data_IF_223307068302
#
_entry.id   IF_223307068302
#
_cell.length_a   1.000
_cell.length_b   1.000
_cell.length_c   1.000
_cell.angle_alpha   90.00
_cell.angle_beta   90.00
_cell.angle_gamma   90.00
#
_symmetry.space_group_name_H-M   'P 1'
#
loop_
_entity.id
_entity.type
_entity.pdbx_description
1 polymer ?
#
# COMPACT_ATOMS: atom_id res chain seq x y z
N UNK A 1 -7.72 -5.19 10.61
CA UNK A 1 -8.80 -4.97 9.71
C UNK A 1 -9.74 -3.89 11.48
N UNK A 2 -9.68 -4.18 12.13
CA UNK A 2 -10.28 -3.42 13.84
C UNK A 2 -10.46 -1.94 13.78
N UNK A 3 -9.07 -1.34 12.92
CA UNK A 3 -8.80 0.38 12.81
C UNK A 3 -9.54 0.70 11.33
N UNK A 4 -9.89 0.14 10.98
CA UNK A 4 -11.00 0.43 9.78
C UNK A 4 -12.52 0.67 10.05
N UNK A 5 -13.00 0.13 11.19
CA UNK A 5 -14.62 -0.26 11.42
C UNK A 5 -15.27 -0.74 10.94
N UNK A 6 -14.66 -1.15 10.12
CA UNK A 6 -15.79 -2.46 9.29
C UNK A 6 -16.11 -3.86 9.85
N UNK A 7 -17.04 -4.32 9.96
CA UNK A 7 -17.15 -5.93 10.56
C UNK A 7 -15.98 -7.19 9.28
N UNK A 8 -16.22 -6.77 8.06
CA UNK A 8 -15.33 -7.97 7.27
C UNK A 8 -15.20 -6.76 5.81
N UNK A 9 -14.38 -7.61 5.06
CA UNK A 9 -13.94 -7.35 3.79
C UNK A 9 -15.31 -7.78 2.49
N UNK A 10 -15.42 -7.33 1.59
CA UNK A 10 -16.48 -7.44 0.66
C UNK A 10 -15.82 -8.50 0.02
N UNK A 11 -16.71 -9.57 -0.53
CA UNK A 11 -16.01 -11.06 -1.62
C UNK A 11 -15.29 -10.22 -2.31
N UNK A 12 -15.99 -9.48 -3.26
CA UNK A 12 -15.12 -8.80 -4.27
C UNK A 12 -13.69 -8.10 -3.36
N UNK A 13 -13.32 -7.89 -2.76
CA UNK A 13 -12.08 -7.87 -2.03
C UNK A 13 -11.20 -8.23 -2.02
N UNK A 14 -11.62 -9.84 -1.35
CA UNK A 14 -10.79 -10.74 -0.81
C UNK A 14 -10.77 -11.65 -2.39
N UNK A 15 -11.32 -11.57 -3.58
CA UNK A 15 -11.35 -12.31 -4.96
C UNK A 15 -10.48 -11.58 -5.56
N UNK A 16 -10.46 -10.16 -5.12
CA UNK A 16 -9.44 -9.28 -6.06
C UNK A 16 -8.08 -9.29 -5.33
N UNK A 17 -8.06 -9.32 -4.12
CA UNK A 17 -6.34 -9.89 -3.50
C UNK A 17 -5.86 -11.65 -3.77
N UNK A 18 -6.91 -12.30 -4.26
CA UNK A 18 -6.41 -13.70 -4.21
C UNK A 18 -5.78 -13.65 -5.83
N UNK A 19 -7.00 -12.76 -6.61
CA UNK A 19 -6.01 -13.21 -8.15
C UNK A 19 -4.90 -12.29 -8.08
N UNK A 20 -5.12 -11.20 -7.59
CA UNK A 20 -3.54 -10.41 -7.74
C UNK A 20 -2.46 -11.33 -7.28
N UNK A 21 -2.33 -12.05 -5.65
CA UNK A 21 -1.31 -12.73 -5.46
C UNK A 21 -1.15 -14.43 -6.40
N UNK A 22 -2.25 -14.68 -6.78
CA UNK A 22 -1.97 -16.09 -7.47
C UNK A 22 -1.67 -15.92 -8.86
N UNK A 23 -1.34 -14.70 -9.32
CA UNK A 23 -1.06 -14.00 -10.57
C UNK A 23 0.07 -13.61 -10.71
N UNK A 24 0.55 -13.15 -9.50
CA UNK A 24 1.65 -12.29 -8.92
C UNK A 24 1.34 -10.72 -9.29
N UNK A 25 0.21 -10.49 -10.11
CA UNK A 25 -0.25 -9.10 -10.45
C UNK A 25 -1.59 -8.84 -11.25
N UNK A 26 -2.20 -8.30 -11.72
CA UNK A 26 -3.25 -7.66 -12.38
C UNK A 26 -3.93 -6.59 -12.08
N UNK A 27 -4.50 -5.87 -12.75
CA UNK A 27 -5.75 -5.11 -13.15
C UNK A 27 -6.80 -5.02 -12.27
N UNK A 28 -6.93 -4.40 -11.11
CA UNK A 28 -8.67 -3.92 -10.71
C UNK A 28 -9.37 -3.20 -11.36
N UNK A 29 -10.05 -2.84 -12.18
CA UNK A 29 -10.98 -2.16 -12.57
C UNK A 29 -12.46 -2.69 -11.90
N UNK A 30 -12.38 -2.25 -10.84
CA UNK A 30 -14.06 -1.85 -9.94
C UNK A 30 -14.15 -0.78 -10.38
N UNK A 31 -15.68 -0.35 -9.62
CA UNK A 31 -16.19 0.45 -9.71
C UNK A 31 -15.88 1.24 -8.61
N UNK A 32 -16.02 2.98 -8.62
CA UNK A 32 -15.43 3.86 -7.22
C UNK A 32 -16.51 3.27 -6.07
N UNK A 33 -16.40 3.72 -4.80
CA UNK A 33 -16.75 3.33 -3.68
C UNK A 33 -16.75 1.97 -3.40
N UNK A 34 -16.11 0.60 -4.39
CA UNK A 34 -15.77 -0.90 -4.22
C UNK A 34 -15.01 -0.92 -3.04
N UNK A 35 -13.57 0.11 -2.57
CA UNK A 35 -12.57 -0.26 -1.74
C UNK A 35 -11.10 -0.48 -2.91
N UNK A 36 -11.24 0.18 -3.83
CA UNK A 36 -10.29 -0.56 -4.39
C UNK A 36 -8.81 -0.27 -3.84
N UNK A 37 -8.86 1.22 -2.65
CA UNK A 37 -7.48 1.27 -2.16
C UNK A 37 -7.10 0.64 -1.19
N UNK A 38 -8.29 -0.17 -0.18
CA UNK A 38 -7.87 -1.13 0.60
C UNK A 38 -7.67 -2.31 0.00
N UNK A 39 -7.83 -2.79 -1.45
CA UNK A 39 -7.33 -3.83 -1.70
C UNK A 39 -6.07 -3.68 -2.01
N UNK A 40 -5.30 -2.51 -2.78
CA UNK A 40 -4.14 -2.33 -2.97
C UNK A 40 -2.82 -2.40 -2.40
N UNK A 41 -3.68 -1.79 -0.47
CA UNK A 41 -3.12 -2.17 0.55
C UNK A 41 -2.84 -3.39 1.21
N UNK A 42 -3.95 -4.46 1.11
CA UNK A 42 -3.65 -5.65 1.25
C UNK A 42 -3.35 -6.56 0.81
N UNK A 43 -3.03 -6.41 -0.66
CA UNK A 43 -2.34 -7.09 -1.80
C UNK A 43 -0.98 -6.69 -1.81
N UNK A 44 -0.85 -5.96 -1.18
CA UNK A 44 0.86 -5.33 -0.96
C UNK A 44 1.57 -5.90 0.66
N UNK A 45 0.70 -6.22 1.19
CA UNK A 45 0.99 -6.35 2.46
C UNK A 45 0.93 -7.61 2.45
N UNK A 46 -0.16 -8.76 2.11
CA UNK A 46 -0.14 -9.91 1.70
C UNK A 46 0.92 -10.59 0.70
N UNK A 47 1.36 -9.83 -0.11
CA UNK A 47 2.22 -10.23 -1.17
C UNK A 47 3.50 -10.16 -0.44
N UNK A 48 3.61 -9.79 0.61
CA UNK A 48 5.16 -9.47 1.08
C UNK A 48 4.91 -10.62 2.27
N UNK A 49 3.72 -10.58 2.95
CA UNK A 49 3.76 -12.11 3.95
C UNK A 49 3.91 -13.32 2.99
N UNK A 50 4.14 -13.60 2.32
CA UNK A 50 4.01 -14.64 1.55
C UNK A 50 5.29 -14.75 0.38
N UNK A 51 6.19 -13.97 0.68
CA UNK A 51 7.61 -14.02 -0.29
C UNK A 51 7.29 -13.94 -1.51
N UNK A 52 6.20 -13.15 -1.92
CA UNK A 52 5.77 -12.98 -3.05
C UNK A 52 6.36 -11.57 -3.64
N UNK A 53 6.33 -10.74 -2.68
CA UNK A 53 6.92 -9.42 -2.86
C UNK A 53 7.95 -9.15 -1.84
N UNK A 54 9.10 -8.57 -2.05
CA UNK A 54 10.17 -8.43 -1.10
C UNK A 54 10.16 -6.96 -0.41
N UNK A 55 9.92 -5.78 -1.22
CA UNK A 55 9.87 -4.68 -0.80
C UNK A 55 8.60 -3.70 -1.83
N UNK A 56 7.19 -3.94 -1.42
CA UNK A 56 6.14 -3.56 -2.54
C UNK A 56 6.14 -2.46 -1.87
N UNK A 57 5.86 -1.26 -3.41
CA UNK A 57 5.66 -0.12 -3.30
C UNK A 57 4.30 0.45 -3.98
N UNK A 58 3.64 1.12 -3.50
CA UNK A 58 2.28 1.75 -4.27
C UNK A 58 2.98 3.30 -4.89
N UNK A 59 2.72 3.28 -5.74
CA UNK A 59 2.69 4.56 -6.24
C UNK A 59 1.17 5.32 -7.04
N UNK A 60 1.50 6.27 -6.09
CA UNK A 60 -0.24 7.13 -6.34
C UNK A 60 -0.20 8.42 -6.85
N UNK A 61 -0.66 9.90 -6.91
CA UNK A 61 -1.58 10.76 -7.57
C UNK A 61 -0.95 11.40 -5.83
N UNK A 62 -0.57 12.93 -6.03
CA UNK A 62 0.01 14.03 -4.86
C UNK A 62 -1.16 14.18 -3.88
N UNK A 63 -2.53 14.09 -4.48
CA UNK A 63 -4.05 14.00 -3.61
C UNK A 63 -4.31 13.02 -3.18
N UNK A 64 -3.66 11.60 -3.52
CA UNK A 64 -4.48 10.09 -2.97
C UNK A 64 -3.23 9.51 -2.04
N UNK A 65 -1.71 10.21 -2.22
CA UNK A 65 -1.21 9.16 -1.22
C UNK A 65 -1.20 9.56 -0.37
N UNK A 66 -1.73 10.13 0.83
CA UNK A 66 -2.36 10.53 2.12
C UNK A 66 -3.13 9.50 2.49
N UNK A 67 -4.20 9.57 1.47
CA UNK A 67 -5.71 9.03 2.00
C UNK A 67 -4.86 6.84 1.79
N UNK A 68 -4.29 7.15 1.18
CA UNK A 68 -3.81 5.43 0.81
C UNK A 68 -2.95 4.91 2.26
N UNK A 69 -1.94 5.81 2.79
CA UNK A 69 -1.44 5.28 3.92
C UNK A 69 -1.64 5.60 5.04
N UNK A 70 -2.77 6.40 4.83
CA UNK A 70 -3.79 6.35 6.54
C UNK A 70 -4.57 4.90 5.99
N UNK A 71 -5.15 4.46 5.04
CA UNK A 71 -6.16 3.41 5.07
C UNK A 71 -5.33 2.21 5.21
N UNK A 72 -3.54 2.44 4.86
CA UNK A 72 -2.91 1.17 5.22
C UNK A 72 -2.25 1.37 6.48
N UNK A 73 -2.40 2.33 7.29
CA UNK A 73 -2.44 2.44 8.78
C UNK A 73 -3.34 1.56 9.78
N UNK A 74 -4.67 2.21 9.22
CA UNK A 74 -5.55 1.51 9.85
C UNK A 74 -5.95 0.06 9.47
N UNK A 75 -5.36 -0.38 8.10
CA UNK A 75 -5.87 -1.92 7.69
C UNK A 75 -5.02 -2.51 9.00
N UNK A 76 -3.46 -2.08 8.78
CA UNK A 76 -1.92 -3.01 9.36
C UNK A 76 -1.32 -1.39 10.41
N UNK A 77 -2.00 -1.56 11.84
CA UNK A 77 -1.55 -0.41 13.05
C UNK A 77 0.39 -1.13 12.82
N UNK A 78 0.55 -2.05 12.94
CA UNK A 78 1.69 -2.61 13.08
C UNK A 78 2.60 -2.57 12.02
N UNK A 79 2.37 -2.48 10.93
CA UNK A 79 3.01 -2.44 9.56
C UNK A 79 4.29 -1.34 9.50
N UNK A 80 5.93 -1.68 9.18
CA UNK A 80 6.22 -0.72 8.95
C UNK A 80 5.90 0.13 7.30
N UNK A 81 5.36 1.33 7.79
CA UNK A 81 5.30 2.04 5.99
C UNK A 81 5.98 3.26 6.07
N UNK A 82 6.50 2.91 5.11
CA UNK A 82 7.47 4.79 4.30
C UNK A 82 6.64 5.18 3.57
N UNK A 83 6.26 6.16 4.09
CA UNK A 83 5.56 7.41 3.49
C UNK A 83 5.87 8.57 3.23
N UNK A 84 7.18 9.73 2.72
CA UNK A 84 7.27 10.85 2.46
C UNK A 84 5.87 11.93 2.03
N UNK A 85 6.10 12.56 2.99
CA UNK A 85 5.35 14.04 3.08
C UNK A 85 5.42 14.92 2.15
N UNK A 86 4.42 15.72 1.75
CA UNK A 86 4.66 16.81 0.09
C UNK A 86 5.80 17.54 0.49
N UNK A 87 6.47 17.75 1.71
CA UNK A 87 7.88 18.90 1.95
C UNK A 87 8.86 17.88 1.66
N UNK A 88 8.98 16.50 1.82
CA UNK A 88 10.12 15.84 1.46
C UNK A 88 10.55 15.39 0.28
N UNK A 89 10.11 16.17 -0.58
CA UNK A 89 10.38 15.81 -2.37
C UNK A 89 11.48 16.74 -2.75
N UNK A 90 11.90 17.51 -1.95
CA UNK A 90 13.28 18.42 -2.06
C UNK A 90 14.50 17.56 -2.57
N UNK A 91 15.40 17.67 -3.15
CA UNK A 91 16.93 17.25 -3.77
C UNK A 91 17.17 16.62 -2.97
N UNK A 92 17.65 17.64 -1.93
CA UNK A 92 18.45 16.30 -0.39
C UNK A 92 17.53 15.36 -0.31
N UNK A 93 16.79 15.42 0.36
CA UNK A 93 15.69 14.62 1.24
C UNK A 93 15.05 13.62 0.47
N UNK A 94 14.94 13.59 -0.69
CA UNK A 94 15.26 12.56 -2.00
C UNK A 94 16.28 11.41 -1.43
N UNK A 95 17.29 11.88 -1.67
CA UNK A 95 18.73 11.05 -1.42
C UNK A 95 18.52 10.31 -0.16
N UNK A 96 18.03 11.27 0.98
CA UNK A 96 17.61 10.34 2.63
C UNK A 96 15.90 9.13 2.10
N UNK A 97 15.58 9.91 1.53
CA UNK A 97 14.21 8.41 1.21
C UNK A 97 15.08 7.66 0.38
N UNK A 98 15.89 7.78 -0.87
CA UNK A 98 16.43 6.25 -0.97
C UNK A 98 17.21 5.32 -0.68
N UNK A 99 17.72 6.00 0.63
CA UNK A 99 19.02 5.34 1.48
C UNK A 99 17.77 4.78 2.46
N UNK A 100 16.87 5.26 3.14
CA UNK A 100 15.87 4.44 3.88
C UNK A 100 14.48 3.62 3.07
N UNK A 101 14.70 3.64 2.05
CA UNK A 101 14.10 2.40 1.19
C UNK A 101 15.28 1.49 1.18
N UNK A 102 16.37 1.42 0.66
CA UNK A 102 17.70 0.75 0.01
C UNK A 102 17.74 -0.02 1.28
N UNK A 103 17.53 0.73 3.20
CA UNK A 103 18.59 0.16 4.08
C UNK A 103 17.88 -0.70 5.27
N UNK A 104 16.20 -0.21 4.76
CA UNK A 104 15.30 -0.83 5.79
C UNK A 104 14.33 -1.74 5.26
N UNK A 105 13.60 -2.22 6.10
CA UNK A 105 12.71 -3.69 5.46
C UNK A 105 11.11 -3.22 6.02
N UNK A 106 11.05 -2.42 5.00
CA UNK A 106 9.68 -1.86 5.19
C UNK A 106 8.41 -3.23 4.06
N UNK A 107 7.54 -2.87 5.16
CA UNK A 107 6.39 -3.54 4.96
C UNK A 107 5.37 -3.23 3.29
N UNK A 108 5.64 -1.70 2.89
CA UNK A 108 5.15 -0.83 1.90
C UNK A 108 5.53 0.50 2.19
N UNK A 109 6.21 0.51 0.73
CA UNK A 109 6.68 2.01 0.46
C UNK A 109 5.21 2.75 -0.42
N UNK A 110 4.86 3.70 0.15
CA UNK A 110 4.10 5.00 -0.56
C UNK A 110 4.52 6.19 -1.56
N UNK A 111 5.05 6.12 -2.45
CA UNK A 111 5.67 7.37 -3.30
C UNK A 111 4.23 7.94 -4.45
N UNK A 112 4.51 9.12 -4.62
CA UNK A 112 3.83 9.72 -5.75
C UNK A 112 4.75 10.22 -6.89
N UNK A 113 4.47 10.33 -8.30
CA UNK A 113 5.54 11.16 -9.21
C UNK A 113 5.93 12.90 -9.16
#
# INVERSE_FOLDING_TARGET
LKGLGIPSLYDSQKNAVWMLKMNGGGIIDHQVGTGKTLIMCIAAFEMKRLGLANKPMIIGLKSNVHDIADTFRRAYPNARVLYPGKEDFTPEKRVGIFHDIKNNNWDCIILTH
#
